data_IF_119922157992
#
_entry.id   IF_119922157992
#
_cell.length_a   1.000
_cell.length_b   1.000
_cell.length_c   1.000
_cell.angle_alpha   90.00
_cell.angle_beta   90.00
_cell.angle_gamma   90.00
#
_symmetry.space_group_name_H-M   'P 1'
#
loop_
_entity.id
_entity.type
_entity.pdbx_description
1 polymer ?
#
# COMPACT_ATOMS: atom_id res chain seq x y z
N UNK A 1 -4.22 -19.29 -9.22
CA UNK A 1 -5.42 -18.18 -8.57
C UNK A 1 -5.60 -17.25 -9.23
N UNK A 2 -6.78 -16.47 -9.14
CA UNK A 2 -7.11 -15.21 -10.07
C UNK A 2 -7.06 -13.84 -8.74
N UNK A 3 -6.54 -12.87 -9.39
CA UNK A 3 -6.58 -11.87 -8.27
C UNK A 3 -6.59 -11.32 -9.37
N UNK A 4 -8.25 -10.08 -8.85
CA UNK A 4 -8.67 -9.00 -9.05
C UNK A 4 -8.41 -8.10 -8.73
N UNK A 5 -7.66 -6.89 -9.41
CA UNK A 5 -7.03 -5.90 -8.88
C UNK A 5 -6.97 -4.48 -10.11
N UNK A 6 -6.54 -3.48 -9.42
CA UNK A 6 -6.22 -2.60 -10.75
C UNK A 6 -4.52 -1.88 -10.51
N UNK A 7 -3.81 -1.77 -11.70
CA UNK A 7 -2.58 -1.60 -11.26
C UNK A 7 -2.30 0.39 -10.18
N UNK A 8 -2.95 0.56 -10.66
CA UNK A 8 -2.89 1.69 -9.65
C UNK A 8 -3.17 1.44 -8.03
N UNK A 9 -3.78 0.67 -7.76
CA UNK A 9 -4.02 0.91 -6.38
C UNK A 9 -3.03 0.30 -5.56
N UNK A 10 -2.85 0.71 -4.50
CA UNK A 10 -1.85 1.35 -3.13
C UNK A 10 -2.04 -0.20 -2.40
N UNK A 11 -3.68 -1.31 -2.51
CA UNK A 11 -3.67 -2.31 -2.36
C UNK A 11 -3.20 -3.40 -2.77
N UNK A 12 -3.56 -3.35 -4.32
CA UNK A 12 -3.30 -4.10 -5.07
C UNK A 12 -2.07 -4.73 -5.22
N UNK A 13 -1.20 -3.42 -5.32
CA UNK A 13 0.58 -3.65 -5.86
C UNK A 13 0.92 -4.52 -5.39
N UNK A 14 1.00 -4.64 -3.56
CA UNK A 14 2.22 -5.40 -2.59
C UNK A 14 1.64 -6.59 -2.93
N UNK A 15 0.52 -7.32 -3.58
CA UNK A 15 0.21 -8.86 -3.59
C UNK A 15 0.53 -9.36 -5.21
N UNK A 16 1.07 -7.99 -6.17
CA UNK A 16 1.53 -8.24 -7.45
C UNK A 16 2.95 -8.52 -7.07
N UNK A 17 3.52 -7.18 -6.30
CA UNK A 17 4.95 -7.10 -6.16
C UNK A 17 5.34 -8.55 -5.31
N UNK A 18 4.60 -8.77 -4.05
CA UNK A 18 4.96 -10.09 -3.66
C UNK A 18 4.93 -11.60 -4.40
N UNK A 19 4.11 -11.67 -5.15
CA UNK A 19 3.85 -12.59 -5.90
C UNK A 19 4.86 -12.90 -7.22
N UNK A 20 5.15 -11.71 -7.90
CA UNK A 20 6.57 -11.72 -8.93
C UNK A 20 7.74 -11.89 -8.28
N UNK A 21 7.88 -11.73 -7.13
CA UNK A 21 9.06 -12.01 -6.41
C UNK A 21 9.55 -13.04 -6.24
N UNK A 22 8.43 -13.80 -5.67
CA UNK A 22 8.59 -15.11 -5.32
C UNK A 22 7.68 -15.80 -6.47
N UNK A 23 7.70 -15.52 -7.45
CA UNK A 23 7.27 -16.34 -8.72
C UNK A 23 5.75 -16.91 -8.70
N UNK A 24 4.68 -16.55 -7.72
CA UNK A 24 3.89 -17.47 -7.43
C UNK A 24 3.03 -17.34 -9.05
N UNK A 25 2.18 -17.85 -9.47
CA UNK A 25 1.48 -17.58 -11.05
C UNK A 25 -0.21 -17.58 -10.56
N UNK A 26 0.08 -15.93 -10.76
CA UNK A 26 -1.50 -15.36 -11.02
C UNK A 26 -2.30 -15.11 -11.92
N UNK A 27 -3.14 -15.55 -12.27
CA UNK A 27 -3.89 -14.49 -13.68
C UNK A 27 -4.63 -14.02 -13.13
N UNK A 28 -4.30 -12.40 -13.95
CA UNK A 28 -4.83 -11.06 -13.44
C UNK A 28 -5.81 -10.65 -14.13
N UNK A 29 -6.88 -10.16 -13.17
CA UNK A 29 -8.07 -9.90 -14.21
C UNK A 29 -7.85 -8.16 -13.24
N UNK A 30 -8.11 -7.05 -14.54
CA UNK A 30 -7.89 -5.89 -14.30
C UNK A 30 -9.57 -5.72 -13.76
N UNK A 31 -10.26 -5.22 -12.88
CA UNK A 31 -11.40 -4.05 -12.76
C UNK A 31 -11.09 -2.74 -12.62
N UNK A 32 -11.05 -2.29 -13.28
CA UNK A 32 -11.43 -0.42 -14.21
C UNK A 32 -12.03 0.33 -13.08
N UNK A 33 -11.04 0.25 -12.02
CA UNK A 33 -11.55 1.88 -11.10
C UNK A 33 -12.07 3.11 -11.51
N UNK A 34 -11.23 3.37 -12.73
CA UNK A 34 -11.61 4.65 -13.10
C UNK A 34 -12.77 4.66 -14.32
N UNK A 35 -13.18 3.57 -14.57
CA UNK A 35 -14.48 3.83 -15.06
C UNK A 35 -15.97 2.96 -14.38
N UNK A 36 -15.73 2.96 -12.82
CA UNK A 36 -16.46 2.72 -11.81
C UNK A 36 -16.81 1.02 -11.67
N UNK A 37 -16.23 0.43 -12.53
CA UNK A 37 -16.50 -1.11 -12.73
C UNK A 37 -16.74 -1.92 -11.57
N UNK A 38 -16.10 -1.68 -10.05
CA UNK A 38 -16.09 -1.89 -9.10
C UNK A 38 -18.08 -1.55 -8.47
N UNK A 39 -18.49 -1.23 -9.08
CA UNK A 39 -19.68 -0.86 -8.68
C UNK A 39 -20.67 -1.53 -9.33
N UNK A 40 -20.26 -2.26 -10.79
CA UNK A 40 -21.11 -2.80 -11.64
C UNK A 40 -21.52 -4.24 -10.70
N UNK A 41 -22.61 -4.74 -11.21
CA UNK A 41 -23.39 -6.22 -10.38
C UNK A 41 -22.35 -7.28 -10.83
N UNK A 42 -21.71 -7.65 -11.38
CA UNK A 42 -20.71 -8.35 -11.85
C UNK A 42 -19.54 -8.79 -11.20
N UNK A 43 -19.52 -7.23 -10.87
CA UNK A 43 -17.91 -7.68 -9.27
C UNK A 43 -18.52 -7.11 -8.28
N UNK A 44 -19.75 -6.59 -7.95
CA UNK A 44 -20.40 -6.32 -6.53
C UNK A 44 -20.94 -8.05 -6.11
N UNK A 45 -21.12 -8.76 -6.75
CA UNK A 45 -21.20 -10.28 -7.18
C UNK A 45 -19.76 -11.25 -6.25
N UNK A 46 -18.90 -10.17 -6.91
CA UNK A 46 -17.41 -10.63 -6.10
C UNK A 46 -17.20 -10.15 -4.85
N UNK A 47 -17.18 -8.92 -4.63
CA UNK A 47 -16.63 -8.12 -3.69
C UNK A 47 -17.66 -7.10 -3.26
N UNK A 48 -19.08 -7.12 -2.65
CA UNK A 48 -19.96 -6.39 -1.73
C UNK A 48 -19.21 -5.60 -1.58
N UNK A 49 -18.06 -5.19 -0.91
CA UNK A 49 -17.57 -3.86 -0.41
C UNK A 49 -16.75 -2.74 -1.24
N UNK A 50 -17.26 -3.47 -3.15
CA UNK A 50 -16.71 -2.72 -3.90
C UNK A 50 -14.85 -2.32 -4.21
N UNK A 51 -14.17 -2.77 -3.52
CA UNK A 51 -13.22 -3.17 -3.20
C UNK A 51 -12.38 -3.75 -4.25
N UNK A 52 -10.76 -3.51 -4.55
CA UNK A 52 -10.28 -4.54 -4.96
C UNK A 52 -8.04 -4.51 -3.66
N UNK A 53 -7.55 -5.24 -3.73
CA UNK A 53 -7.83 -6.64 -4.43
C UNK A 53 -8.55 -7.70 -3.98
N UNK A 54 -9.16 -9.04 -4.66
CA UNK A 54 -9.73 -10.04 -4.20
C UNK A 54 -9.05 -11.05 -4.79
N UNK A 55 -8.42 -11.92 -4.22
CA UNK A 55 -8.15 -13.56 -4.61
C UNK A 55 -9.02 -14.01 -4.68
N UNK A 56 -8.98 -15.19 -6.09
CA UNK A 56 -10.26 -16.11 -6.05
C UNK A 56 -8.99 -17.42 -6.08
N UNK A 57 -8.90 -18.44 -5.34
CA UNK A 57 -8.05 -20.10 -5.33
C UNK A 57 -9.15 -20.90 -5.25
N UNK A 58 -9.91 -21.54 -6.49
CA UNK A 58 -11.02 -22.64 -6.78
C UNK A 58 -12.19 -21.88 -6.15
N UNK A 59 -12.86 -22.30 -5.55
CA UNK A 59 -14.41 -22.28 -4.70
C UNK A 59 -13.70 -20.83 -3.56
N UNK A 60 -12.42 -20.51 -2.95
CA UNK A 60 -12.41 -19.67 -1.92
C UNK A 60 -11.84 -18.27 -2.81
N UNK A 61 -12.88 -17.78 -1.87
CA UNK A 61 -12.24 -16.26 -2.11
C UNK A 61 -12.20 -14.74 -0.63
N UNK A 62 -10.89 -14.50 -1.50
CA UNK A 62 -10.63 -13.60 0.33
C UNK A 62 -10.43 -12.38 -0.50
N UNK A 63 -10.26 -11.08 0.28
CA UNK A 63 -10.49 -9.38 0.10
C UNK A 63 -9.32 -9.35 1.36
N UNK A 64 -9.02 -8.24 1.78
CA UNK A 64 -7.79 -7.48 2.52
C UNK A 64 -6.29 -7.64 1.75
N UNK A 65 -5.43 -6.82 1.44
CA UNK A 65 -4.22 -7.23 0.65
C UNK A 65 -3.48 -7.92 1.99
N UNK A 66 -3.68 -7.53 3.29
CA UNK A 66 -2.85 -7.94 4.35
C UNK A 66 -2.96 -9.33 4.52
N UNK A 67 -4.25 -10.13 4.33
CA UNK A 67 -5.01 -11.60 4.60
C UNK A 67 -4.41 -11.73 3.14
N UNK A 68 -4.69 -11.32 2.19
CA UNK A 68 -4.11 -12.03 0.77
C UNK A 68 -2.55 -12.52 0.93
N UNK A 69 -1.73 -11.44 1.57
CA UNK A 69 -0.55 -11.54 1.29
C UNK A 69 0.07 -13.01 2.25
N UNK A 70 -0.84 -13.09 3.50
CA UNK A 70 -0.59 -13.68 4.54
C UNK A 70 -1.01 -15.05 4.23
N UNK A 71 -2.03 -15.52 3.27
CA UNK A 71 -2.30 -16.32 2.16
C UNK A 71 -1.65 -16.63 1.69
N UNK A 72 -0.99 -16.46 0.66
CA UNK A 72 -0.09 -16.36 -0.65
C UNK A 72 1.24 -16.85 0.31
N UNK A 73 2.06 -16.34 1.09
CA UNK A 73 3.05 -16.40 1.48
C UNK A 73 3.01 -17.68 2.38
N UNK A 74 1.83 -18.03 3.26
CA UNK A 74 1.99 -19.51 4.00
C UNK A 74 1.56 -20.38 3.11
N UNK A 75 0.99 -20.33 1.79
CA UNK A 75 0.28 -21.32 1.00
C UNK A 75 1.37 -21.60 0.41
N UNK A 76 2.89 -21.06 -0.17
CA UNK A 76 3.90 -20.98 -0.77
C UNK A 76 5.34 -20.97 0.07
N UNK A 77 4.94 -21.23 1.35
CA UNK A 77 5.61 -21.29 2.62
C UNK A 77 6.62 -20.38 2.29
N UNK A 78 6.58 -18.89 2.20
CA UNK A 78 7.97 -17.97 1.70
C UNK A 78 8.45 -17.90 3.21
N UNK A 79 10.15 -17.49 3.05
CA UNK A 79 10.32 -17.27 4.37
C UNK A 79 10.00 -15.53 4.51
N UNK A 80 9.50 -14.91 4.01
CA UNK A 80 8.55 -13.09 4.00
C UNK A 80 7.33 -13.43 5.06
N UNK A 81 6.97 -14.40 5.19
CA UNK A 81 6.27 -15.07 6.55
C UNK A 81 6.59 -16.37 7.19
N UNK A 82 7.65 -16.12 8.60
CA UNK A 82 8.31 -17.72 8.65
C UNK A 82 7.16 -17.95 9.90
N UNK A 83 7.11 -19.43 10.24
CA UNK A 83 6.13 -20.38 10.94
C UNK A 83 7.06 -19.97 12.51
N UNK A 84 8.06 -19.60 12.69
CA UNK A 84 8.30 -18.90 14.11
C UNK A 84 6.78 -18.05 14.80
N UNK A 85 6.20 -18.51 15.71
CA UNK A 85 5.52 -17.57 16.11
C UNK A 85 5.52 -16.05 16.60
N UNK A 86 7.26 -15.61 17.15
CA UNK A 86 7.17 -14.52 17.44
C UNK A 86 7.45 -13.55 16.50
N UNK A 87 8.21 -14.18 15.57
CA UNK A 87 8.48 -13.69 14.15
C UNK A 87 7.23 -12.95 13.27
N UNK A 88 6.29 -13.94 13.21
CA UNK A 88 5.08 -14.37 12.75
C UNK A 88 4.04 -13.18 13.72
N UNK A 89 3.98 -13.27 14.64
CA UNK A 89 3.13 -11.84 15.39
C UNK A 89 4.04 -10.24 15.44
N UNK A 90 5.41 -10.43 15.55
CA UNK A 90 6.26 -9.24 14.51
C UNK A 90 5.29 -8.92 13.92
N UNK A 91 5.09 -9.40 12.03
CA UNK A 91 5.19 -8.65 10.99
C UNK A 91 3.55 -8.73 11.46
N UNK A 92 2.36 -9.17 11.98
CA UNK A 92 1.21 -9.35 11.88
C UNK A 92 0.99 -7.90 12.37
N UNK A 93 1.87 -7.58 13.24
CA UNK A 93 1.43 -6.24 14.68
C UNK A 93 2.24 -5.10 13.11
N UNK A 94 3.36 -5.25 12.45
CA UNK A 94 3.53 -4.29 11.86
C UNK A 94 2.34 -3.98 10.68
N UNK A 95 1.91 -5.03 10.12
CA UNK A 95 0.52 -5.15 9.20
C UNK A 95 -0.55 -4.31 9.67
N UNK A 96 -1.08 -4.80 11.02
CA UNK A 96 -2.12 -3.85 11.61
C UNK A 96 -2.02 -2.95 11.99
N UNK A 97 -0.22 -2.38 12.43
CA UNK A 97 -0.19 -0.61 12.34
C UNK A 97 -0.42 -0.21 11.02
N UNK A 98 0.14 -0.65 10.31
CA UNK A 98 0.18 0.19 8.96
C UNK A 98 -1.67 0.10 8.46
N UNK A 99 -2.26 -0.36 8.54
CA UNK A 99 -3.37 -0.74 7.79
C UNK A 99 -4.18 0.45 9.11
N UNK A 100 -4.58 -0.14 10.35
CA UNK A 100 -5.07 0.44 11.17
C UNK A 100 -5.06 2.35 11.51
N UNK A 101 -3.61 2.40 11.72
CA UNK A 101 -3.40 3.69 11.51
C UNK A 101 -3.04 4.44 10.59
N UNK A 102 -1.24 4.30 10.04
CA UNK A 102 -0.63 4.99 8.87
C UNK A 102 -1.35 4.91 7.82
N UNK A 103 -2.23 4.14 7.31
CA UNK A 103 -2.37 3.85 5.74
C UNK A 103 -3.99 4.90 5.73
N UNK A 104 -4.93 5.04 6.97
CA UNK A 104 -5.96 5.70 7.56
C UNK A 104 -5.66 6.98 7.62
N UNK A 105 -4.49 7.37 8.10
CA UNK A 105 -4.32 8.85 8.29
C UNK A 105 -3.20 9.67 7.02
N UNK A 106 -2.10 8.60 6.96
CA UNK A 106 -1.43 9.45 5.55
C UNK A 106 -2.50 9.65 4.59
N UNK A 107 -2.76 8.32 4.42
CA UNK A 107 -3.80 8.15 2.90
C UNK A 107 -4.59 8.70 3.08
N UNK A 108 -5.55 8.47 3.95
CA UNK A 108 -6.80 8.48 3.33
C UNK A 108 -7.40 10.32 4.05
N UNK A 109 -6.25 10.65 4.90
CA UNK A 109 -6.00 11.56 5.43
C UNK A 109 -5.94 12.77 5.18
N UNK A 110 -4.34 12.72 4.46
CA UNK A 110 -3.73 13.53 3.91
C UNK A 110 -3.82 13.42 2.61
N UNK A 111 -2.99 12.21 1.69
CA UNK A 111 -3.01 12.00 0.40
C UNK A 111 -4.13 12.58 -0.14
N UNK A 112 -5.35 11.39 0.00
CA UNK A 112 -6.30 11.07 -1.20
C UNK A 112 -7.02 12.26 -1.47
N UNK A 113 -7.40 13.44 -0.30
CA UNK A 113 -8.26 14.55 0.02
C UNK A 113 -7.51 15.51 -1.07
N UNK A 114 -6.22 15.36 -1.48
CA UNK A 114 -5.77 16.50 -2.12
C UNK A 114 -5.24 15.67 -3.66
N UNK A 115 -5.33 14.68 -4.12
CA UNK A 115 -5.12 13.90 -5.11
C UNK A 115 -6.74 13.71 -6.16
N UNK A 116 -7.64 12.79 -5.48
CA UNK A 116 -8.45 12.42 -5.76
C UNK A 116 -9.92 13.36 -5.79
N UNK A 117 -10.41 14.11 -6.85
CA UNK A 117 -11.90 14.96 -7.07
C UNK A 117 -12.98 14.20 -5.87
N UNK A 118 -13.37 12.67 -6.45
CA UNK A 118 -14.16 11.81 -5.30
C UNK A 118 -13.40 11.79 -3.69
N UNK A 119 -12.83 12.01 -3.55
CA UNK A 119 -12.17 12.02 -1.90
C UNK A 119 -12.15 13.51 -1.05
N UNK A 120 -12.20 14.55 -1.85
CA UNK A 120 -12.51 15.76 -1.57
C UNK A 120 -13.15 16.26 -0.81
N UNK A 121 -13.51 16.93 0.11
CA UNK A 121 -14.44 17.30 0.77
C UNK A 121 -15.38 18.33 -0.02
N UNK A 122 -16.68 18.41 0.40
CA UNK A 122 -17.45 19.29 -0.13
C UNK A 122 -17.15 21.02 -0.39
N UNK A 123 -16.94 21.06 1.34
CA UNK A 123 -16.53 22.32 2.01
C UNK A 123 -15.18 22.82 1.53
N UNK A 124 -15.03 24.01 1.25
CA UNK A 124 -13.08 24.04 1.31
C UNK A 124 -12.23 24.43 2.48
N UNK A 125 -13.56 24.63 3.78
CA UNK A 125 -12.82 24.78 4.83
C UNK A 125 -12.51 23.60 5.85
N UNK A 126 -13.56 22.52 5.25
CA UNK A 126 -13.71 21.16 6.13
C UNK A 126 -12.55 20.86 5.11
N UNK A 127 -12.59 20.41 3.96
CA UNK A 127 -10.96 20.17 3.73
C UNK A 127 -9.78 20.67 3.65
N UNK A 128 -9.72 22.17 3.88
CA UNK A 128 -8.20 22.27 4.58
C UNK A 128 -7.71 21.49 5.96
N UNK A 129 -9.66 21.60 6.78
CA UNK A 129 -9.29 21.27 8.11
C UNK A 129 -8.94 19.66 7.92
N UNK A 130 -9.17 18.77 7.29
CA UNK A 130 -8.87 17.54 6.92
C UNK A 130 -7.89 17.04 6.60
N UNK A 131 -7.15 18.08 5.49
CA UNK A 131 -5.59 17.87 5.23
C UNK A 131 -4.65 18.24 6.05
N UNK A 132 -5.01 18.92 6.80
CA UNK A 132 -4.33 19.56 7.72
C UNK A 132 -4.23 19.06 9.28
N UNK A 133 -5.53 17.96 9.75
CA UNK A 133 -5.47 16.94 10.49
C UNK A 133 -4.26 15.97 10.24
N UNK A 134 -4.98 15.60 8.59
CA UNK A 134 -4.04 13.98 8.41
C UNK A 134 -2.66 14.41 7.92
N UNK A 135 -2.12 15.78 7.92
CA UNK A 135 -0.75 15.96 7.80
C UNK A 135 -0.01 15.72 9.40
N UNK A 136 -0.91 16.04 10.22
CA UNK A 136 -0.25 16.23 11.92
C UNK A 136 0.05 14.94 12.48
N UNK A 137 -1.24 13.91 11.81
CA UNK A 137 -1.68 12.54 12.32
C UNK A 137 0.02 11.86 10.86
N UNK A 138 0.36 12.32 9.89
CA UNK A 138 0.74 11.76 9.22
C UNK A 138 2.28 12.05 9.56
N UNK A 139 2.74 12.95 9.79
CA UNK A 139 4.03 13.34 10.35
C UNK A 139 4.63 12.50 12.21
N UNK A 140 3.35 12.32 12.92
CA UNK A 140 3.86 11.01 14.05
C UNK A 140 3.75 9.98 13.26
N UNK A 141 3.07 9.76 12.35
CA UNK A 141 3.05 7.80 12.05
C UNK A 141 4.65 7.83 11.56
N UNK A 142 4.82 8.94 10.20
CA UNK A 142 6.61 8.54 9.46
C UNK A 142 7.33 8.88 10.59
N UNK A 143 6.94 9.34 11.60
CA UNK A 143 8.47 9.65 12.94
C UNK A 143 8.47 8.17 13.51
N UNK A 144 7.56 7.63 13.99
CA UNK A 144 7.45 6.73 14.72
C UNK A 144 7.88 5.27 13.34
N UNK A 145 7.72 5.30 12.14
CA UNK A 145 7.78 4.34 11.37
C UNK A 145 9.79 4.64 11.39
N UNK A 146 9.74 5.58 10.94
CA UNK A 146 11.63 5.91 10.82
C UNK A 146 12.01 5.53 12.02
N UNK A 147 12.08 6.38 13.23
CA UNK A 147 12.63 6.39 14.48
C UNK A 147 12.60 4.53 15.06
N UNK A 148 11.71 4.11 15.33
CA UNK A 148 11.14 3.06 15.99
C UNK A 148 11.13 1.43 14.82
N UNK A 149 9.96 1.67 14.13
CA UNK A 149 9.56 0.63 13.25
C UNK A 149 11.00 0.07 12.60
N UNK A 150 11.47 0.84 11.46
CA UNK A 150 12.83 0.78 10.46
C UNK A 150 13.88 1.14 11.63
N UNK A 151 14.10 1.77 12.01
CA UNK A 151 15.43 2.78 12.98
C UNK A 151 16.61 2.73 12.57
N UNK A 152 17.45 2.89 13.05
CA UNK A 152 19.43 3.28 12.03
C UNK A 152 19.96 1.84 11.48
N UNK A 153 19.33 0.55 12.03
CA UNK A 153 19.52 -0.68 12.14
C UNK A 153 19.21 -1.57 10.86
N UNK A 154 17.87 -1.61 11.14
CA UNK A 154 17.16 -2.62 10.36
C UNK A 154 17.57 -2.20 8.76
N UNK A 155 17.25 -3.16 7.92
CA UNK A 155 16.82 -3.32 6.56
C UNK A 155 15.51 -3.13 5.95
N UNK A 156 14.71 -3.99 7.03
CA UNK A 156 13.27 -3.80 6.85
C UNK A 156 12.46 -3.76 8.28
N UNK A 157 11.50 -3.76 8.27
CA UNK A 157 10.39 -3.18 8.80
C UNK A 157 10.39 -4.49 10.19
N UNK A 158 10.79 -5.39 9.99
CA UNK A 158 10.65 -6.73 10.81
C UNK A 158 12.45 -6.93 10.85
N UNK A 159 13.40 -6.47 10.93
CA UNK A 159 14.94 -7.03 10.94
C UNK A 159 15.52 -6.65 9.60
N UNK A 160 16.27 -7.62 9.49
CA UNK A 160 17.25 -7.52 8.21
C UNK A 160 17.29 -8.25 6.95
N UNK A 161 15.84 -9.28 7.16
CA UNK A 161 14.87 -9.82 6.24
C UNK A 161 13.61 -9.36 5.96
N UNK A 162 13.45 -9.05 4.18
CA UNK A 162 12.54 -8.65 3.74
C UNK A 162 10.99 -9.54 4.35
N UNK A 163 9.84 -8.98 4.79
CA UNK A 163 8.63 -9.37 5.15
C UNK A 163 8.00 -8.80 4.01
N UNK A 164 6.33 -9.79 4.38
CA UNK A 164 5.50 -9.17 3.85
C UNK A 164 4.85 -7.79 4.20
N UNK A 165 5.14 -7.74 5.34
CA UNK A 165 4.89 -6.48 6.03
C UNK A 165 5.83 -5.36 5.08
N UNK A 166 6.80 -5.62 4.93
CA UNK A 166 7.26 -4.67 3.81
C UNK A 166 7.01 -4.22 2.59
N UNK A 167 6.49 -5.39 1.94
CA UNK A 167 5.19 -5.43 0.30
C UNK A 167 4.33 -4.08 0.73
N UNK A 168 3.22 -4.06 2.05
CA UNK A 168 2.44 -3.68 2.35
C UNK A 168 2.52 -2.33 2.35
N UNK A 169 3.49 -2.22 3.45
CA UNK A 169 4.01 -0.76 4.13
C UNK A 169 4.64 0.29 2.74
N UNK A 170 5.41 -0.47 1.89
CA UNK A 170 6.14 0.74 0.89
C UNK A 170 5.25 0.75 -0.24
N UNK A 171 4.48 0.22 -0.37
CA UNK A 171 2.97 0.97 -1.11
C UNK A 171 2.51 2.22 -0.69
N UNK A 172 1.84 1.91 0.56
CA UNK A 172 1.40 2.69 1.23
C UNK A 172 2.28 3.90 1.07
N UNK A 173 3.37 4.34 1.86
CA UNK A 173 4.52 5.27 1.38
C UNK A 173 4.81 5.72 0.34
N UNK A 174 5.19 5.02 -0.76
CA UNK A 174 5.27 5.31 -2.39
C UNK A 174 4.11 6.59 -2.23
N UNK A 175 2.97 6.14 -1.87
CA UNK A 175 1.97 6.93 -1.95
C UNK A 175 1.90 7.86 -1.87
N UNK A 176 2.91 8.94 -1.38
CA UNK A 176 3.35 10.48 -1.29
C UNK A 176 4.11 11.01 -2.20
N UNK A 177 4.49 10.08 -2.92
CA UNK A 177 5.31 10.54 -4.74
C UNK A 177 3.85 11.33 -5.40
N UNK A 178 2.80 10.53 -4.88
CA UNK A 178 2.10 11.49 -5.98
C UNK A 178 1.52 12.90 -5.78
N UNK A 179 1.94 13.33 -4.75
CA UNK A 179 1.88 14.79 -4.27
C UNK A 179 3.84 15.07 -4.20
N UNK A 180 4.64 14.73 -4.93
CA UNK A 180 6.13 15.12 -4.75
C UNK A 180 6.37 15.26 -2.98
N UNK A 181 5.59 14.55 -2.24
CA UNK A 181 6.41 14.57 -0.60
C UNK A 181 8.28 14.16 -0.39
N UNK A 182 8.76 15.03 -0.09
CA UNK A 182 10.00 14.62 1.00
C UNK A 182 10.12 14.11 2.00
N UNK A 183 10.52 12.93 1.49
CA UNK A 183 11.03 12.24 2.58
C UNK A 183 11.95 12.48 3.40
N UNK A 184 13.22 13.24 3.26
CA UNK A 184 14.20 14.06 3.44
C UNK A 184 14.60 14.00 4.75
N UNK A 185 13.68 14.08 5.66
CA UNK A 185 13.46 14.39 6.89
C UNK A 185 13.14 12.82 7.79
N UNK A 186 13.76 12.10 6.94
CA UNK A 186 13.07 10.67 7.89
C UNK A 186 14.26 9.53 7.11
N UNK A 187 15.20 9.94 6.89
CA UNK A 187 16.55 8.78 6.57
C UNK A 187 16.24 7.70 6.36
N UNK A 188 15.80 6.74 7.84
CA UNK A 188 15.40 5.33 7.57
C UNK A 188 14.40 5.15 7.08
N UNK A 189 13.46 5.77 6.51
CA UNK A 189 12.61 5.50 5.35
C UNK A 189 12.71 6.08 4.25
N UNK A 190 13.90 6.52 3.73
CA UNK A 190 14.28 6.70 2.76
C UNK A 190 15.33 5.40 2.28
N UNK A 191 15.66 4.68 3.15
CA UNK A 191 16.65 3.47 2.95
C UNK A 191 16.27 2.74 2.83
N UNK A 192 14.97 2.40 3.70
CA UNK A 192 14.34 1.09 3.69
C UNK A 192 13.75 1.41 2.03
N UNK A 193 13.05 2.77 1.48
CA UNK A 193 12.13 2.52 0.71
C UNK A 193 12.73 2.57 -0.89
N UNK A 194 14.54 2.55 -0.53
CA UNK A 194 14.84 2.57 -1.45
C UNK A 194 15.39 0.84 -1.73
N UNK A 195 15.55 0.24 -0.47
CA UNK A 195 15.57 -1.26 -0.69
C UNK A 195 14.64 -1.83 -1.48
N UNK A 196 13.61 -1.69 -1.03
CA UNK A 196 12.56 -2.14 -1.64
C UNK A 196 12.12 -1.76 -3.33
N UNK A 197 12.56 -0.49 -3.76
CA UNK A 197 12.68 0.08 -5.04
C UNK A 197 13.72 -0.52 -5.86
N UNK A 198 14.69 -1.45 -5.18
CA UNK A 198 15.95 -2.39 -5.48
C UNK A 198 15.28 -3.62 -6.22
N UNK A 199 14.07 -4.35 -5.80
CA UNK A 199 13.41 -5.19 -6.17
C UNK A 199 13.30 -5.40 -7.27
N UNK A 200 13.40 -6.58 -8.37
CA UNK A 200 13.55 -6.52 -9.65
C UNK A 200 12.22 -6.18 -10.13
N UNK A 201 10.96 -6.68 -9.97
CA UNK A 201 9.82 -6.05 -9.82
C UNK A 201 9.06 -4.85 -9.91
N UNK A 202 9.85 -4.26 -9.22
CA UNK A 202 9.27 -2.91 -8.47
C UNK A 202 9.05 -2.05 -9.71
N UNK A 203 10.00 -1.67 -10.64
CA UNK A 203 9.56 -0.74 -11.71
C UNK A 203 8.29 -1.15 -12.74
N UNK A 204 8.12 -2.29 -13.09
CA UNK A 204 6.97 -3.25 -13.59
C UNK A 204 5.55 -2.76 -12.85
N UNK A 205 5.59 -3.11 -11.38
CA UNK A 205 4.37 -3.45 -10.77
C UNK A 205 4.24 -1.37 -11.16
N UNK A 206 4.97 -0.84 -10.57
CA UNK A 206 4.57 0.70 -10.18
C UNK A 206 4.62 1.36 -11.72
N UNK A 207 4.55 0.84 -12.49
CA UNK A 207 4.41 1.49 -13.97
C UNK A 207 3.26 2.61 -13.77
N UNK A 208 2.04 1.79 -13.65
CA UNK A 208 0.77 2.06 -14.13
C UNK A 208 0.55 3.39 -13.10
N UNK A 209 0.95 3.07 -11.70
CA UNK A 209 0.81 4.41 -10.57
C UNK A 209 1.88 5.50 -10.82
N UNK A 210 3.14 5.58 -11.79
CA UNK A 210 3.49 6.57 -11.81
C UNK A 210 3.26 7.28 -12.92
N UNK A 211 2.39 6.16 -14.06
CA UNK A 211 2.22 6.96 -15.20
C UNK A 211 0.54 7.67 -14.79
N UNK A 212 -0.37 7.18 -14.49
CA UNK A 212 -1.46 7.75 -14.22
C UNK A 212 -2.18 8.27 -12.78
N UNK A 213 -1.12 8.39 -11.98
CA UNK A 213 -0.94 8.84 -10.59
C UNK A 213 -0.17 10.13 -10.30
N UNK A 214 1.50 9.59 -10.40
CA UNK A 214 2.49 10.79 -10.19
C UNK A 214 2.17 11.92 -11.46
N UNK A 215 2.66 11.11 -12.57
CA UNK A 215 3.00 11.98 -13.38
C UNK A 215 2.02 13.08 -13.87
N UNK A 216 0.74 12.78 -13.55
CA UNK A 216 -0.24 14.11 -13.68
C UNK A 216 -0.57 15.13 -12.75
N UNK A 217 -0.15 14.42 -11.89
CA UNK A 217 0.06 15.76 -10.68
C UNK A 217 1.40 16.51 -10.58
N UNK A 218 2.10 16.18 -11.16
CA UNK A 218 3.92 16.56 -11.44
C UNK A 218 3.40 18.49 -11.35
N UNK A 219 4.24 19.41 -10.63
CA UNK A 219 3.84 20.60 -11.15
C UNK A 219 2.94 21.20 -10.36
N UNK A 220 1.77 20.62 -9.57
CA UNK A 220 0.51 21.14 -8.89
C UNK A 220 1.00 21.31 -7.52
N UNK A 221 0.29 22.13 -7.26
CA UNK A 221 0.51 22.50 -5.68
C UNK A 221 -0.43 21.89 -4.54
N UNK A 222 0.49 21.51 -3.77
CA UNK A 222 -0.15 20.52 -2.80
C UNK A 222 0.53 20.71 -1.30
N UNK A 223 -0.44 20.83 -0.03
CA UNK A 223 0.28 20.75 1.05
C UNK A 223 1.39 19.97 1.04
N UNK A 224 2.32 20.13 1.38
CA UNK A 224 3.68 19.08 1.92
C UNK A 224 3.52 18.67 3.41
N UNK A 225 4.18 17.64 3.70
CA UNK A 225 4.69 17.35 5.40
C UNK A 225 5.46 18.55 6.24
#
# INVERSE_FOLDING_TARGET
MKLYYHPVSTTSRPIVLFANEQNIPLDYQIVDLFTGEQYKPEYSAINPSHQVPVLEDGDFRLTESSAILKYLAEKTRSPAYPSDLRKRARINERMDWLNTGFYRDFSYGFLYPQIFPFMKRPDDKVQAGTVAWGKDKAVGWLKVLDENLIGPRNSFLCGDDITIADYLGAMMVLGGEAIDCKFDAYPNICRWLGNMKALKSWPKVNEAFYKYVVDPNKGKEFVQL
#
